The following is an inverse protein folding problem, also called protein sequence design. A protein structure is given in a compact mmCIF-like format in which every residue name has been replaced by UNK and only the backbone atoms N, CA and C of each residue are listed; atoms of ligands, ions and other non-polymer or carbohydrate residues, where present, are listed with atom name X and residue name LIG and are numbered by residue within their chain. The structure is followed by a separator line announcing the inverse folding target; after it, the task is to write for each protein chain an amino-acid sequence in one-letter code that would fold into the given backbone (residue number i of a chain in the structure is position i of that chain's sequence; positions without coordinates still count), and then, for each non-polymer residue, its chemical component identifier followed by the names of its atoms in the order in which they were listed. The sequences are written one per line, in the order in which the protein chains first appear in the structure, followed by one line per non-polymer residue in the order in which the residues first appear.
data_IF_457361238864
#
_entry.id   IF_457361238864
#
_cell.length_a   1.000
_cell.length_b   1.000
_cell.length_c   1.000
_cell.angle_alpha   90.00
_cell.angle_beta   90.00
_cell.angle_gamma   90.00
#
_symmetry.space_group_name_H-M   'P 1'
#
loop_
_entity.id
_entity.type
_entity.pdbx_description
1 polymer ?
#
# COMPACT_ATOMS: atom_id res chain seq x y z
N UNK A 1 24.08 -32.19 -9.10
CA UNK A 1 23.78 -31.64 -8.32
C UNK A 1 21.70 -31.33 -7.50
N UNK A 2 21.49 -32.33 -6.78
CA UNK A 2 19.85 -31.75 -6.67
C UNK A 2 19.83 -30.89 -5.81
N UNK A 3 19.16 -29.38 -6.62
CA UNK A 3 18.39 -28.02 -5.53
C UNK A 3 17.23 -28.49 -5.04
N UNK A 4 17.54 -28.73 -3.86
CA UNK A 4 16.06 -28.69 -2.91
C UNK A 4 15.09 -27.80 -3.39
N UNK A 5 13.68 -28.30 -4.06
CA UNK A 5 12.82 -27.74 -3.82
C UNK A 5 12.08 -27.42 -2.56
N UNK A 6 12.77 -26.86 -1.71
CA UNK A 6 11.50 -26.20 -0.56
C UNK A 6 10.49 -25.10 -1.48
N UNK A 7 9.36 -26.44 -1.90
CA UNK A 7 8.49 -25.20 -2.13
C UNK A 7 7.74 -24.62 -0.85
N UNK A 8 8.25 -23.34 -0.16
CA UNK A 8 7.13 -22.31 0.22
C UNK A 8 6.12 -22.13 -1.30
N UNK A 9 4.93 -21.76 -0.65
CA UNK A 9 3.72 -21.70 -0.87
C UNK A 9 3.60 -20.27 -1.61
N UNK A 10 5.38 -19.32 -1.63
CA UNK A 10 5.11 -18.21 -2.17
C UNK A 10 4.73 -17.91 -3.84
N UNK A 11 4.15 -17.23 -3.83
CA UNK A 11 3.35 -17.02 -5.33
C UNK A 11 4.75 -16.29 -5.98
N UNK A 12 6.01 -15.96 -5.51
CA UNK A 12 7.54 -15.31 -6.17
C UNK A 12 8.48 -16.68 -6.09
N UNK A 13 9.27 -16.47 -7.28
CA UNK A 13 10.44 -17.47 -6.77
C UNK A 13 11.14 -16.22 -6.33
N UNK A 14 12.51 -16.41 -5.60
CA UNK A 14 13.82 -15.66 -5.25
C UNK A 14 13.92 -14.95 -5.29
N UNK A 15 14.66 -15.01 -6.97
CA UNK A 15 14.65 -13.80 -8.17
C UNK A 15 13.46 -12.45 -7.66
N UNK A 16 12.22 -13.35 -8.48
CA UNK A 16 11.61 -12.00 -8.00
C UNK A 16 11.26 -11.54 -7.16
N UNK A 17 11.26 -12.10 -6.14
CA UNK A 17 11.16 -11.12 -4.84
C UNK A 17 12.10 -10.48 -4.67
N UNK A 18 13.44 -10.59 -4.71
CA UNK A 18 14.71 -9.47 -5.13
C UNK A 18 14.25 -8.52 -5.42
N UNK A 19 13.97 -8.82 -7.20
CA UNK A 19 13.65 -7.60 -8.00
C UNK A 19 12.68 -6.89 -7.57
N UNK A 20 11.46 -7.19 -6.58
CA UNK A 20 10.51 -6.68 -6.19
C UNK A 20 10.86 -5.90 -5.02
N UNK A 21 11.65 -6.40 -4.17
CA UNK A 21 12.21 -5.56 -2.78
C UNK A 21 12.94 -4.07 -3.46
N UNK A 22 13.42 -4.78 -4.44
CA UNK A 22 14.66 -3.57 -5.41
C UNK A 22 13.43 -2.57 -5.91
N UNK A 23 12.43 -2.66 -6.64
CA UNK A 23 11.21 -2.09 -7.13
C UNK A 23 10.91 -1.03 -6.27
N UNK A 24 10.19 -1.72 -5.11
CA UNK A 24 9.40 -1.36 -3.96
C UNK A 24 10.27 -0.17 -3.40
N UNK A 25 11.59 -0.35 -3.03
CA UNK A 25 12.77 0.11 -2.48
C UNK A 25 12.68 1.35 -3.55
N UNK A 26 12.67 1.36 -4.69
CA UNK A 26 12.81 2.77 -5.63
C UNK A 26 11.38 3.80 -6.05
N UNK A 27 10.74 3.14 -5.59
CA UNK A 27 9.52 3.60 -5.64
C UNK A 27 9.25 4.39 -3.90
N UNK A 28 9.21 3.76 -3.33
CA UNK A 28 9.60 4.70 -1.86
C UNK A 28 10.43 4.32 -1.08
N UNK A 29 11.74 4.92 -1.36
CA UNK A 29 12.80 4.84 -0.04
C UNK A 29 12.90 4.95 0.86
N UNK A 30 13.80 4.46 2.32
CA UNK A 30 13.62 4.90 3.29
C UNK A 30 13.97 5.99 3.32
N UNK A 31 13.22 7.15 4.35
CA UNK A 31 13.43 8.45 4.59
C UNK A 31 15.12 8.67 5.06
N UNK A 32 15.93 9.50 5.11
CA UNK A 32 17.05 9.90 5.31
C UNK A 32 17.41 10.03 7.02
N UNK A 33 16.30 10.28 7.27
CA UNK A 33 15.79 10.20 8.81
C UNK A 33 15.70 9.59 9.63
N UNK A 34 15.44 8.68 8.78
CA UNK A 34 15.39 7.00 9.67
C UNK A 34 13.77 6.61 10.01
N UNK A 35 13.06 7.91 9.73
CA UNK A 35 11.26 7.74 10.14
C UNK A 35 10.00 6.77 9.24
N UNK A 36 10.63 7.44 8.22
CA UNK A 36 10.02 6.20 7.40
C UNK A 36 10.65 5.14 6.75
N UNK A 37 9.76 4.11 6.81
CA UNK A 37 10.62 2.81 6.33
C UNK A 37 10.59 2.82 4.38
N UNK A 38 11.54 2.17 4.17
CA UNK A 38 11.42 1.60 2.57
C UNK A 38 10.16 0.91 2.21
N UNK A 39 9.17 1.12 1.26
CA UNK A 39 8.23 0.32 0.85
C UNK A 39 8.45 -1.49 0.33
N UNK A 40 9.91 -1.58 0.42
CA UNK A 40 10.21 -2.73 0.49
C UNK A 40 10.15 -4.07 1.62
N UNK A 41 9.76 -2.79 2.65
CA UNK A 41 9.86 -3.42 4.33
C UNK A 41 8.56 -3.63 4.78
N UNK A 42 7.19 -3.41 3.83
CA UNK A 42 6.24 -4.02 3.82
C UNK A 42 5.84 -5.40 3.08
N UNK A 43 4.65 -5.77 3.62
CA UNK A 43 4.35 -7.08 2.97
C UNK A 43 3.68 -6.82 1.68
N UNK A 44 3.68 -6.28 0.96
CA UNK A 44 2.89 -6.21 -0.67
C UNK A 44 2.01 -7.38 -0.84
N UNK A 45 2.92 -8.60 -0.70
CA UNK A 45 1.99 -9.91 -1.35
C UNK A 45 1.02 -10.43 -0.15
N UNK A 46 1.78 -10.13 0.54
CA UNK A 46 0.13 -10.93 2.10
C UNK A 46 -0.45 -9.67 1.56
N UNK A 47 -0.59 -8.44 1.67
CA UNK A 47 -1.68 -7.33 1.55
C UNK A 47 -2.29 -7.91 -0.02
N UNK A 48 -1.55 -8.09 -0.83
CA UNK A 48 -2.40 -8.35 -2.34
C UNK A 48 -2.91 -9.19 -2.35
N UNK A 49 -2.55 -10.81 -1.10
CA UNK A 49 -3.42 -11.78 -1.52
C UNK A 49 -4.75 -12.21 -0.17
N UNK A 50 -5.05 -11.07 0.37
CA UNK A 50 -5.96 -10.56 1.61
C UNK A 50 -6.74 -10.33 0.56
N UNK A 51 -6.35 -8.54 -0.47
CA UNK A 51 -7.58 -7.74 -0.73
C UNK A 51 -7.67 -7.95 -1.97
N UNK A 52 -6.37 -8.23 -3.24
CA UNK A 52 -7.23 -8.37 -4.36
C UNK A 52 -5.93 -9.79 -4.82
N UNK A 53 -6.04 -10.85 -4.67
CA UNK A 53 -4.96 -11.70 -5.34
C UNK A 53 -5.22 -11.96 -6.67
N UNK A 54 -6.07 -11.31 -7.49
CA UNK A 54 -6.20 -11.77 -8.91
C UNK A 54 -5.29 -10.33 -9.54
N UNK A 55 -4.88 -9.55 -8.84
CA UNK A 55 -3.30 -8.40 -9.13
C UNK A 55 -2.15 -9.44 -9.03
N UNK A 56 -2.19 -10.50 -8.27
CA UNK A 56 -0.54 -11.07 -8.46
C UNK A 56 -0.02 -11.28 -9.58
N UNK A 57 -0.65 -11.93 -10.55
CA UNK A 57 -0.49 -11.97 -11.95
C UNK A 57 0.01 -10.98 -12.47
N UNK A 58 -0.42 -10.00 -12.31
CA UNK A 58 -0.10 -8.55 -13.58
C UNK A 58 1.18 -8.13 -12.50
N UNK A 59 1.14 -8.02 -10.85
CA UNK A 59 2.68 -8.20 -10.39
C UNK A 59 3.64 -8.37 -11.05
N UNK A 60 3.78 -10.19 -11.32
CA UNK A 60 4.49 -10.71 -11.90
C UNK A 60 4.86 -10.74 -13.21
N UNK A 61 3.74 -10.19 -13.86
CA UNK A 61 4.31 -9.44 -15.26
C UNK A 61 5.22 -8.18 -14.94
N UNK A 62 4.54 -6.98 -13.90
CA UNK A 62 5.51 -5.70 -13.81
C UNK A 62 7.04 -6.17 -13.73
N UNK A 63 7.60 -7.38 -12.37
CA UNK A 63 8.67 -8.07 -12.75
C UNK A 63 9.58 -8.73 -13.23
N UNK A 64 8.32 -9.15 -14.20
CA UNK A 64 9.59 -9.73 -15.62
C UNK A 64 9.86 -8.36 -16.70
N UNK A 65 9.51 -7.13 -16.89
CA UNK A 65 10.30 -6.15 -17.24
C UNK A 65 11.87 -5.92 -16.49
N UNK A 66 12.21 -6.17 -15.57
CA UNK A 66 13.22 -5.74 -15.30
C UNK A 66 14.20 -7.27 -14.77
N UNK A 67 15.52 -7.17 -15.71
CA UNK A 67 16.58 -7.97 -15.89
C UNK A 67 16.88 -8.81 -14.47
N UNK A 68 17.85 -10.14 -14.43
CA UNK A 68 18.48 -10.48 -13.22
C UNK A 68 19.67 -8.99 -12.91
N UNK A 69 19.53 -8.70 -13.41
CA UNK A 69 20.74 -7.41 -12.79
C UNK A 69 19.96 -6.37 -11.79
N UNK A 70 19.00 -5.96 -11.97
CA UNK A 70 18.22 -5.22 -11.63
C UNK A 70 18.43 -4.85 -9.75
N UNK A 71 17.91 -5.61 -9.51
CA UNK A 71 18.29 -5.88 -7.72
C UNK A 71 19.42 -5.53 -7.31
N UNK A 72 20.92 -6.05 -8.37
CA UNK A 72 22.16 -5.84 -7.87
C UNK A 72 22.51 -3.69 -8.12
N UNK A 73 21.47 -3.36 -8.58
CA UNK A 73 21.70 -2.00 -8.65
C UNK A 73 22.05 -1.27 -7.48
N UNK A 74 22.63 0.08 -7.35
CA UNK A 74 22.24 1.04 -6.61
C UNK A 74 20.73 2.14 -6.85
N UNK A 75 20.14 2.54 -5.87
CA UNK A 75 18.94 3.39 -5.90
C UNK A 75 19.03 4.46 -6.80
N UNK A 76 20.35 5.09 -7.42
CA UNK A 76 20.34 6.02 -8.26
C UNK A 76 20.82 5.43 -8.91
N UNK A 77 20.97 4.41 -9.56
CA UNK A 77 21.15 3.37 -11.36
C UNK A 77 20.12 2.82 -11.06
N UNK A 78 18.96 2.53 -10.45
CA UNK A 78 17.76 1.82 -10.67
C UNK A 78 16.84 2.85 -10.97
N UNK A 79 16.49 3.88 -10.65
CA UNK A 79 15.36 5.25 -10.60
C UNK A 79 15.31 5.27 -12.54
N UNK A 80 16.61 5.71 -13.18
CA UNK A 80 16.30 5.85 -14.79
C UNK A 80 15.74 4.67 -15.11
N UNK A 81 15.88 3.48 -15.10
CA UNK A 81 15.31 2.15 -15.42
C UNK A 81 14.10 1.98 -15.03
N UNK A 82 13.28 2.36 -13.70
CA UNK A 82 12.00 2.82 -13.29
C UNK A 82 11.24 3.95 -14.14
N UNK A 83 12.21 4.71 -14.15
CA UNK A 83 11.40 5.56 -14.91
C UNK A 83 11.25 5.35 -16.53
N UNK A 84 11.78 4.79 -17.16
CA UNK A 84 11.84 4.17 -18.33
C UNK A 84 10.78 3.17 -18.25
N UNK A 85 10.40 2.09 -17.00
CA UNK A 85 9.36 1.45 -17.06
C UNK A 85 8.42 2.47 -17.10
N UNK A 86 7.96 3.33 -16.43
CA UNK A 86 6.96 4.30 -15.84
C UNK A 86 6.47 4.51 -17.38
N UNK A 87 6.80 4.74 -18.05
CA UNK A 87 6.35 5.11 -19.78
C UNK A 87 6.09 4.39 -20.35
N UNK A 88 6.94 3.02 -20.50
CA UNK A 88 6.66 2.26 -21.50
C UNK A 88 5.60 1.56 -21.26
N UNK A 89 4.88 1.49 -19.90
CA UNK A 89 3.87 0.77 -19.48
C UNK A 89 3.30 1.19 -18.33
N UNK A 90 2.88 2.32 -18.78
CA UNK A 90 2.08 3.19 -17.85
C UNK A 90 0.88 2.56 -16.84
N UNK A 91 -0.32 2.38 -17.71
CA UNK A 91 -0.82 1.22 -17.28
C UNK A 91 -0.92 0.24 -16.01
N UNK A 92 0.60 -0.30 -16.43
CA UNK A 92 0.69 -1.19 -15.33
C UNK A 92 1.61 -0.87 -14.15
N UNK A 93 2.34 0.29 -14.40
CA UNK A 93 2.93 0.98 -13.74
C UNK A 93 2.24 1.86 -12.65
N UNK A 94 0.80 2.11 -12.99
CA UNK A 94 0.03 3.28 -12.17
C UNK A 94 -0.88 2.54 -11.18
N UNK A 95 -1.07 0.92 -11.97
CA UNK A 95 -1.89 0.04 -11.05
C UNK A 95 -1.02 -0.64 -10.00
N UNK A 96 0.37 -0.93 -10.25
CA UNK A 96 1.83 -1.30 -8.87
C UNK A 96 1.68 -0.09 -8.04
N UNK A 97 1.96 1.35 -8.56
CA UNK A 97 2.27 2.53 -7.55
C UNK A 97 0.76 2.58 -6.45
N UNK A 98 -0.26 2.21 -7.50
CA UNK A 98 -1.67 2.03 -6.28
C UNK A 98 -1.94 1.25 -5.48
N UNK A 99 -0.90 0.02 -5.67
CA UNK A 99 -1.11 -0.80 -4.66
C UNK A 99 -0.06 -0.95 -3.52
N UNK A 100 1.09 -0.44 -4.17
CA UNK A 100 2.04 -0.21 -2.83
C UNK A 100 1.74 1.21 -2.43
N UNK A 101 1.37 2.38 -2.63
CA UNK A 101 0.35 3.37 -1.66
C UNK A 101 -0.44 2.48 -0.90
N UNK A 102 -1.06 1.92 -1.47
CA UNK A 102 -2.34 1.65 -0.52
C UNK A 102 -2.04 0.45 0.69
N UNK A 103 -1.00 -0.24 0.38
CA UNK A 103 -0.13 -1.41 1.11
C UNK A 103 0.72 -0.29 2.02
N UNK A 104 1.72 0.62 2.03
CA UNK A 104 2.35 1.22 2.21
C UNK A 104 1.88 2.20 3.52
N UNK A 105 0.74 2.84 3.08
CA UNK A 105 0.45 3.98 4.19
C UNK A 105 -0.96 3.14 4.87
N UNK A 106 -0.78 1.92 5.29
CA UNK A 106 -1.53 0.62 6.33
C UNK A 106 -0.76 0.61 7.04
N UNK A 107 0.54 0.52 6.64
CA UNK A 107 1.85 0.17 7.83
C UNK A 107 2.10 0.80 8.96
N UNK A 108 1.94 0.47 9.94
CA UNK A 108 1.58 1.48 11.37
C UNK A 108 3.38 1.81 11.58
N UNK A 109 4.16 1.67 11.16
CA UNK A 109 5.37 2.51 11.02
C UNK A 109 5.27 3.79 10.16
N UNK A 110 4.45 3.29 9.22
CA UNK A 110 4.18 4.48 8.53
C UNK A 110 3.60 5.52 8.94
N UNK A 111 2.50 5.38 9.65
CA UNK A 111 1.59 5.81 9.93
C UNK A 111 1.56 6.72 11.11
N UNK A 112 2.67 6.31 12.31
CA UNK A 112 3.09 6.90 13.24
C UNK A 112 4.50 8.02 12.45
N UNK A 113 4.94 7.42 11.67
CA UNK A 113 6.11 8.48 11.35
C UNK A 113 5.17 9.48 10.77
N UNK A 114 4.27 9.26 10.03
CA UNK A 114 3.01 10.91 9.56
C UNK A 114 2.18 11.47 10.69
N UNK A 115 2.34 10.50 11.81
CA UNK A 115 1.79 11.70 12.99
C UNK A 115 0.09 10.75 13.37
N UNK A 116 -0.39 10.09 12.81
CA UNK A 116 -1.20 9.18 12.28
C UNK A 116 -0.70 8.32 13.69
N UNK A 117 -2.63 8.34 14.21
CA UNK A 117 -2.27 7.15 15.22
C UNK A 117 -2.35 5.43 14.13
N UNK A 118 -1.61 4.68 14.90
CA UNK A 118 -1.42 3.49 14.34
C UNK A 118 -2.49 1.96 14.50
N UNK A 119 -2.78 1.39 13.81
CA UNK A 119 -4.24 0.48 13.98
C UNK A 119 -5.50 0.80 13.98
N UNK A 120 -6.76 0.17 13.96
CA UNK A 120 -7.97 0.69 13.84
C UNK A 120 -8.47 1.72 14.57
N UNK A 121 -9.24 2.76 14.44
CA UNK A 121 -9.67 3.96 14.62
C UNK A 121 -10.60 3.55 15.75
N UNK A 122 -11.18 2.14 15.86
CA UNK A 122 -12.31 1.94 16.56
C UNK A 122 -11.85 1.08 17.81
N UNK A 123 -12.14 1.43 19.56
CA UNK A 123 -12.79 2.17 20.07
C UNK A 123 -12.74 3.28 19.89
N UNK A 124 -11.62 4.09 19.48
CA UNK A 124 -10.74 5.41 20.59
C UNK A 124 -11.69 6.45 19.11
N UNK A 125 -11.32 6.22 18.28
CA UNK A 125 -11.75 7.37 17.27
C UNK A 125 -10.92 8.22 17.02
N UNK A 126 -11.19 9.10 15.80
CA UNK A 126 -10.44 10.85 15.46
C UNK A 126 -11.22 11.80 16.31
N UNK A 127 -10.03 12.37 16.79
CA UNK A 127 -10.39 13.91 16.72
C UNK A 127 -11.16 14.38 16.34
N UNK A 128 -12.26 14.92 16.21
CA UNK A 128 -13.27 15.66 15.47
C UNK A 128 -13.10 17.45 15.80
N UNK A 129 -12.74 18.14 15.12
CA UNK A 129 -13.44 19.57 15.68
C UNK A 129 -15.24 19.82 16.09
N UNK A 130 -15.23 20.28 17.14
CA UNK A 130 -16.80 20.02 17.22
C UNK A 130 -17.22 21.64 16.56
N UNK A 131 -18.33 21.01 14.99
CA UNK A 131 -18.77 21.74 14.46
C UNK A 131 -19.59 22.83 14.77
N UNK A 132 -20.35 23.55 14.22
CA UNK A 132 -21.42 24.49 14.90
C UNK A 132 -22.68 23.62 15.06
N UNK A 133 -23.29 23.27 16.35
CA UNK A 133 -24.23 22.43 16.41
C UNK A 133 -25.45 23.37 16.08
N UNK A 134 -25.52 24.74 16.34
CA UNK A 134 -26.64 25.56 15.83
C UNK A 134 -27.04 25.30 14.57
N UNK A 135 -26.33 24.55 13.49
CA UNK A 135 -26.90 23.98 12.37
C UNK A 135 -27.96 23.10 12.21
N UNK A 136 -28.28 22.53 13.97
CA UNK A 136 -29.48 21.22 13.82
C UNK A 136 -30.20 22.32 14.25
N UNK A 137 -30.46 23.30 14.40
CA UNK A 137 -31.79 23.72 15.43
C UNK A 137 -32.80 24.25 14.31
N UNK A 138 -33.00 23.66 13.09
CA UNK A 138 -34.26 24.02 12.22
C UNK A 138 -34.47 22.68 12.05
N UNK A 139 -33.51 21.27 12.55
CA UNK A 139 -34.40 19.91 11.99
C UNK A 139 -34.53 19.48 13.35
N UNK A 140 -34.38 20.62 14.77
CA UNK A 140 -34.58 19.91 15.84
C UNK A 140 -36.50 20.29 16.45
N UNK A 141 -36.00 21.76 15.82
CA UNK A 141 -37.70 22.60 16.08
C UNK A 141 -38.36 21.78 14.86
N UNK A 142 -38.07 21.02 13.77
CA UNK A 142 -39.28 20.40 13.09
C UNK A 142 -40.11 19.55 13.99
N UNK A 143 -41.67 19.18 13.60
CA UNK A 143 -42.14 18.64 14.06
C UNK A 143 -42.08 17.21 13.85
N UNK A 144 -42.03 15.96 14.68
CA UNK A 144 -42.03 14.63 14.65
C UNK A 144 -43.12 14.15 13.21
N UNK A 145 -42.35 14.05 12.62
CA UNK A 145 -42.81 13.36 11.03
C UNK A 145 -43.37 12.10 10.58
N UNK A 146 -42.37 11.05 12.08
CA UNK A 146 -42.65 9.69 12.06
C UNK A 146 -44.58 9.02 12.44
N UNK A 147 -44.36 7.90 11.90
CA UNK A 147 -45.59 7.70 12.42
C UNK A 147 -44.84 6.68 14.00
N UNK A 148 -46.11 7.33 14.69
CA UNK A 148 -46.44 6.56 16.00
C UNK A 148 -46.90 4.82 15.94
N UNK A 149 -46.59 4.24 16.53
CA UNK A 149 -46.77 2.97 16.62
C UNK A 149 -48.05 2.86 17.84
N UNK A 150 -48.98 2.82 17.54
CA UNK A 150 -50.28 2.79 18.92
C UNK A 150 -50.76 1.51 19.43
N UNK A 151 -50.21 0.82 20.48
CA UNK A 151 -50.76 -0.60 21.38
C UNK A 151 -52.27 -0.43 21.15
#
# INVERSE_FOLDING_TARGET
MTNDVIATDHPLTTSQQETLAALLDTLLPASDDGTMPSAQAVDLIGYLTEKNAEFIPVLVEAIGHFDDGFAGLSLSDRYPVVEAFSKAQAELFDELLFHTYDCYYQDDRVLEGIGMAAGPPFPTGNTIEAGDLSLLDPVMQTSRTYRKYDQ
#
